data_IF_954738260615
#
_entry.id   IF_954738260615
#
_cell.length_a   1.000
_cell.length_b   1.000
_cell.length_c   1.000
_cell.angle_alpha   90.00
_cell.angle_beta   90.00
_cell.angle_gamma   90.00
#
_symmetry.space_group_name_H-M   'P 1'
#
loop_
_entity.id
_entity.type
_entity.pdbx_description
1 polymer ?
#
# COMPACT_ATOMS: atom_id res chain seq x y z
N UNK A 1 9.08 -8.39 -16.20
CA UNK A 1 8.53 -7.21 -16.64
C UNK A 1 8.84 -6.19 -15.31
N UNK A 2 8.63 -4.66 -15.90
CA UNK A 2 8.71 -3.37 -15.23
C UNK A 2 6.89 -3.29 -14.99
N UNK A 3 7.43 -2.86 -13.75
CA UNK A 3 5.77 -2.34 -13.29
C UNK A 3 5.86 -0.71 -12.21
N UNK A 4 5.12 -0.20 -12.59
CA UNK A 4 5.00 0.71 -11.71
C UNK A 4 3.67 1.24 -11.02
N UNK A 5 3.45 1.79 -9.95
CA UNK A 5 2.47 2.22 -9.67
C UNK A 5 2.72 3.84 -9.23
N UNK A 6 1.46 4.81 -9.05
CA UNK A 6 1.15 5.84 -8.05
C UNK A 6 0.14 5.81 -6.73
N UNK A 7 0.71 6.63 -6.12
CA UNK A 7 -0.51 5.88 -4.78
C UNK A 7 -0.73 7.52 -4.20
N UNK A 8 -1.86 7.81 -4.38
CA UNK A 8 -2.67 8.45 -3.14
C UNK A 8 -3.40 8.56 -2.00
N UNK A 9 -3.08 8.99 -0.98
CA UNK A 9 -3.58 8.97 0.42
C UNK A 9 -4.32 9.72 1.10
N UNK A 10 -5.11 9.64 2.17
CA UNK A 10 -5.29 9.96 2.95
C UNK A 10 -5.61 9.18 4.20
N UNK A 11 -4.96 10.18 5.68
CA UNK A 11 -4.75 9.47 6.62
C UNK A 11 -4.96 10.68 7.77
N UNK A 12 -5.34 9.76 9.02
CA UNK A 12 -5.54 10.32 10.26
C UNK A 12 -5.18 9.88 11.56
N UNK A 13 -4.51 10.07 12.49
CA UNK A 13 -4.03 9.92 13.30
C UNK A 13 -5.03 9.60 14.33
N UNK A 14 -5.18 8.08 15.07
CA UNK A 14 -6.06 7.93 16.75
C UNK A 14 -5.34 9.67 17.60
N UNK A 15 -6.35 9.89 18.14
CA UNK A 15 -6.31 10.65 19.24
C UNK A 15 -5.48 10.56 20.25
N UNK A 16 -4.29 11.39 20.31
CA UNK A 16 -3.40 11.28 21.20
C UNK A 16 -3.54 10.84 23.04
N UNK A 17 -4.70 11.29 22.98
CA UNK A 17 -5.11 11.62 24.45
C UNK A 17 -5.97 10.89 24.70
N UNK A 18 -7.04 9.45 23.47
CA UNK A 18 -7.57 8.24 23.75
C UNK A 18 -6.81 7.16 24.19
N UNK A 19 -7.35 6.28 25.04
CA UNK A 19 -6.79 5.29 25.04
C UNK A 19 -5.69 4.69 24.11
N UNK A 20 -6.78 4.33 23.02
CA UNK A 20 -6.24 3.59 21.92
C UNK A 20 -4.90 4.30 21.10
N UNK A 21 -4.99 5.76 21.02
CA UNK A 21 -4.05 6.68 20.65
C UNK A 21 -2.77 6.52 21.36
N UNK A 22 -3.05 6.43 22.92
CA UNK A 22 -2.17 6.28 23.75
C UNK A 22 -1.10 4.31 23.34
N UNK A 23 -2.11 3.47 23.40
CA UNK A 23 -1.41 2.36 23.19
C UNK A 23 -0.69 2.21 21.86
N UNK A 24 -1.70 2.63 20.43
CA UNK A 24 -0.99 3.16 19.87
C UNK A 24 -0.20 4.16 18.97
N UNK A 25 0.53 4.90 19.74
CA UNK A 25 1.39 5.95 19.47
C UNK A 25 1.97 6.04 17.74
N UNK A 26 1.68 6.94 17.26
CA UNK A 26 2.64 6.75 15.81
C UNK A 26 1.48 6.11 14.67
N UNK A 27 0.51 5.92 15.50
CA UNK A 27 -0.15 4.83 14.12
C UNK A 27 -0.87 5.94 13.31
N UNK A 28 -1.35 5.62 12.04
CA UNK A 28 -2.27 6.29 11.00
C UNK A 28 -3.01 5.50 10.42
N UNK A 29 -4.29 5.72 9.98
CA UNK A 29 -4.89 5.20 9.62
C UNK A 29 -6.00 5.55 8.03
N UNK A 30 -6.08 5.68 7.35
CA UNK A 30 -7.14 6.12 6.33
C UNK A 30 -7.41 4.93 5.06
N UNK A 31 -7.44 5.79 3.89
CA UNK A 31 -8.38 5.29 2.86
C UNK A 31 -6.80 6.26 1.49
N UNK A 32 -6.52 5.01 0.53
CA UNK A 32 -6.01 5.38 -0.73
C UNK A 32 -6.24 5.02 -1.77
N UNK A 33 -5.93 5.45 -2.95
CA UNK A 33 -6.16 5.14 -4.21
C UNK A 33 -4.63 4.63 -4.81
N UNK A 34 -4.56 3.57 -5.71
CA UNK A 34 -3.20 3.70 -7.04
C UNK A 34 -4.15 3.31 -8.19
N UNK A 35 -3.10 3.44 -8.94
CA UNK A 35 -2.64 3.22 -10.67
C UNK A 35 -1.68 2.10 -10.93
N UNK A 36 -1.89 1.55 -11.36
CA UNK A 36 -0.77 0.39 -11.84
C UNK A 36 -0.90 -0.19 -13.01
N UNK A 37 0.84 0.20 -13.04
CA UNK A 37 0.60 -0.36 -14.38
C UNK A 37 2.13 -1.83 -14.77
N UNK A 38 1.79 -2.71 -15.45
CA UNK A 38 2.52 -3.61 -15.53
C UNK A 38 2.91 -4.50 -16.57
N UNK A 39 3.40 -3.45 -17.48
CA UNK A 39 4.17 -3.17 -18.83
C UNK A 39 3.86 -4.14 -19.60
N UNK A 40 2.48 -4.33 -19.82
CA UNK A 40 1.44 -5.39 -20.29
C UNK A 40 -0.28 -4.96 -20.50
N UNK A 41 -0.63 -3.61 -20.78
CA UNK A 41 -1.55 -2.93 -21.38
C UNK A 41 -2.59 -4.27 -21.56
N UNK A 42 -2.36 -4.67 -22.63
CA UNK A 42 -3.04 -5.33 -23.78
C UNK A 42 -3.70 -6.74 -23.19
N UNK A 43 -3.10 -7.70 -22.34
CA UNK A 43 -3.11 -8.86 -22.10
C UNK A 43 -4.17 -8.26 -20.31
N UNK A 44 -2.66 -7.50 -19.50
CA UNK A 44 -2.94 -7.63 -18.19
C UNK A 44 -4.09 -6.48 -17.97
N UNK A 45 -4.09 -5.39 -18.82
CA UNK A 45 -4.41 -3.78 -18.73
C UNK A 45 -3.26 -3.08 -17.62
N UNK A 46 -3.78 -1.92 -17.10
CA UNK A 46 -3.58 -1.17 -15.78
C UNK A 46 -4.43 -0.96 -15.00
N UNK A 47 -4.98 -1.45 -13.84
CA UNK A 47 -5.61 -1.45 -12.48
C UNK A 47 -5.39 -0.19 -11.93
N UNK A 48 -6.84 0.50 -11.36
CA UNK A 48 -6.97 1.13 -10.34
C UNK A 48 -6.84 0.61 -9.03
N UNK A 49 -6.40 0.36 -7.55
CA UNK A 49 -6.91 0.06 -6.18
C UNK A 49 -7.34 0.93 -5.36
N UNK A 50 -8.90 0.73 -5.10
CA UNK A 50 -9.14 1.50 -4.14
C UNK A 50 -9.01 0.58 -2.47
N UNK A 51 -7.81 1.36 -1.59
CA UNK A 51 -7.94 0.13 -0.52
C UNK A 51 -8.02 1.68 0.74
N UNK A 52 -8.34 0.36 2.01
CA UNK A 52 -8.20 1.15 3.83
C UNK A 52 -6.20 1.10 3.44
N UNK A 53 -5.93 1.69 4.79
CA UNK A 53 -4.40 1.53 5.15
C UNK A 53 -4.29 1.70 6.30
N UNK A 54 -3.16 1.14 7.07
CA UNK A 54 -2.75 1.74 8.28
C UNK A 54 -1.45 1.40 8.14
N UNK A 55 -0.49 2.55 8.64
CA UNK A 55 1.32 2.82 9.06
C UNK A 55 0.78 2.47 10.51
N UNK A 56 2.28 2.36 10.94
CA UNK A 56 2.69 2.40 12.21
C UNK A 56 4.15 2.36 12.38
N UNK A 57 4.69 2.91 13.42
CA UNK A 57 6.44 2.72 13.77
C UNK A 57 6.83 2.19 14.46
N UNK A 58 7.67 0.83 14.05
CA UNK A 58 8.20 0.00 14.69
C UNK A 58 9.58 0.37 15.33
N UNK A 59 10.81 1.45 14.74
CA UNK A 59 11.33 1.84 15.75
C UNK A 59 11.62 2.91 15.07
N UNK A 60 12.13 3.90 16.31
CA UNK A 60 12.46 5.29 16.42
C UNK A 60 14.30 5.03 16.42
N UNK A 61 14.99 5.62 14.94
CA UNK A 61 16.06 5.61 14.77
C UNK A 61 16.80 6.58 15.44
N UNK A 62 16.05 7.76 15.02
CA UNK A 62 16.46 9.43 15.94
C UNK A 62 15.52 10.15 15.82
N UNK A 63 15.90 11.40 16.22
CA UNK A 63 15.24 12.61 16.62
C UNK A 63 13.93 12.70 15.39
N UNK A 64 14.78 12.26 13.90
CA UNK A 64 14.58 12.66 12.69
C UNK A 64 14.11 11.34 11.49
N UNK A 65 13.89 9.98 11.89
CA UNK A 65 14.55 9.02 11.76
C UNK A 65 13.57 7.95 12.75
N UNK A 66 12.99 7.61 11.56
CA UNK A 66 12.10 6.23 11.98
C UNK A 66 11.93 4.69 10.99
N UNK A 67 11.61 3.43 11.27
CA UNK A 67 11.16 2.57 10.98
C UNK A 67 10.44 2.26 10.88
N UNK A 68 9.44 2.20 10.21
CA UNK A 68 7.97 2.34 9.88
C UNK A 68 7.13 0.69 8.90
N UNK A 69 6.21 0.58 9.08
CA UNK A 69 5.23 -0.52 8.42
C UNK A 69 4.14 0.10 8.00
N UNK A 70 3.53 -0.55 7.06
CA UNK A 70 2.43 0.07 6.54
C UNK A 70 1.70 -1.27 5.65
N UNK A 71 0.37 -1.66 5.88
CA UNK A 71 -0.45 -2.67 5.17
C UNK A 71 -1.67 -1.71 4.64
N UNK A 72 -2.17 -2.37 3.17
CA UNK A 72 -3.14 -1.79 2.33
C UNK A 72 -3.86 -3.19 2.42
N UNK A 73 -5.33 -2.80 2.45
CA UNK A 73 -6.23 -3.86 1.95
C UNK A 73 -6.91 -3.14 1.27
N UNK A 74 -7.79 -3.49 -0.12
CA UNK A 74 -9.01 -3.26 -1.04
C UNK A 74 -9.09 -4.68 -1.96
N UNK A 75 -9.93 -3.59 -2.86
CA UNK A 75 -9.99 -3.91 -4.35
C UNK A 75 -9.37 -3.28 -5.41
N UNK A 76 -9.10 -4.07 -6.48
CA UNK A 76 -8.62 -3.57 -7.78
C UNK A 76 -9.59 -3.79 -8.86
N UNK A 77 -9.27 -2.57 -10.09
CA UNK A 77 -10.41 -2.86 -10.75
C UNK A 77 -9.79 -2.32 -12.11
N UNK A 78 -10.38 -3.03 -13.48
CA UNK A 78 -9.65 -2.21 -14.79
C UNK A 78 -8.22 -2.82 -15.50
N UNK A 79 -8.65 -4.45 -14.87
CA UNK A 79 -8.61 -5.24 -15.34
C UNK A 79 -8.46 -6.27 -16.38
N UNK A 80 -7.78 -6.51 -17.87
CA UNK A 80 -8.13 -7.60 -18.79
C UNK A 80 -8.41 -8.57 -18.14
N UNK A 81 -9.31 -9.42 -17.74
CA UNK A 81 -9.69 -10.99 -17.60
C UNK A 81 -9.16 -11.75 -18.60
N UNK A 82 -8.64 -13.21 -18.58
CA UNK A 82 -8.30 -13.98 -19.58
C UNK A 82 -9.61 -14.14 -20.58
N UNK A 83 -9.78 -14.43 -21.41
CA UNK A 83 -10.85 -14.61 -22.04
C UNK A 83 -10.69 -15.49 -23.54
N UNK A 84 -11.36 -16.51 -23.50
CA UNK A 84 -11.04 -17.84 -24.86
C UNK A 84 -10.31 -17.07 -26.00
N UNK A 85 -11.31 -16.19 -26.67
CA UNK A 85 -11.38 -15.89 -28.18
C UNK A 85 -10.63 -14.29 -27.84
N UNK A 86 -10.41 -13.61 -26.82
CA UNK A 86 -9.74 -12.15 -27.17
C UNK A 86 -8.64 -11.88 -26.18
N UNK A 87 -7.89 -13.00 -25.32
CA UNK A 87 -7.39 -12.43 -24.19
C UNK A 87 -6.45 -13.88 -23.48
N UNK A 88 -7.21 -15.19 -24.31
CA UNK A 88 -6.44 -16.40 -23.72
C UNK A 88 -4.72 -16.82 -23.58
N UNK A 89 -3.95 -15.64 -23.67
CA UNK A 89 -2.60 -15.65 -23.39
C UNK A 89 -2.65 -15.22 -21.67
N UNK A 90 -3.66 -14.18 -21.31
CA UNK A 90 -3.55 -14.29 -20.02
C UNK A 90 -4.00 -14.84 -18.64
N UNK A 91 -2.76 -15.64 -18.15
CA UNK A 91 -3.01 -16.93 -17.36
C UNK A 91 -2.89 -16.59 -16.02
N UNK A 92 -3.02 -14.90 -15.73
CA UNK A 92 -2.75 -14.77 -14.20
C UNK A 92 -4.03 -14.26 -13.62
N UNK A 93 -5.15 -13.61 -14.77
CA UNK A 93 -6.18 -13.06 -14.08
C UNK A 93 -7.34 -13.42 -14.60
N UNK A 94 -8.60 -14.13 -13.92
CA UNK A 94 -9.84 -14.16 -14.41
C UNK A 94 -10.92 -13.57 -14.47
N UNK A 95 -10.63 -12.73 -13.50
CA UNK A 95 -11.95 -11.40 -12.94
C UNK A 95 -11.63 -10.08 -13.33
N UNK A 96 -12.55 -9.53 -13.48
CA UNK A 96 -12.40 -7.90 -13.83
C UNK A 96 -12.17 -7.00 -12.53
N UNK A 97 -12.41 -7.48 -10.69
CA UNK A 97 -12.02 -7.00 -10.14
C UNK A 97 -11.56 -7.97 -8.84
N UNK A 98 -10.40 -7.91 -8.47
CA UNK A 98 -9.55 -8.73 -7.59
C UNK A 98 -9.41 -7.88 -6.22
N UNK A 99 -8.70 -8.51 -5.33
CA UNK A 99 -8.31 -7.93 -3.87
C UNK A 99 -6.88 -7.77 -4.17
N UNK A 100 -7.07 -6.37 -3.47
CA UNK A 100 -5.98 -5.73 -3.12
C UNK A 100 -4.81 -5.69 -1.96
N UNK A 101 -3.94 -6.57 -1.76
CA UNK A 101 -2.94 -6.53 -0.59
C UNK A 101 -1.44 -6.08 -0.81
N UNK A 102 -1.31 -5.79 -0.15
CA UNK A 102 0.23 -4.44 -0.04
C UNK A 102 0.51 -4.31 1.51
N UNK A 103 2.28 -5.06 1.41
CA UNK A 103 3.08 -4.86 2.97
C UNK A 103 3.86 -3.98 2.41
N UNK A 104 4.63 -3.21 2.99
CA UNK A 104 5.51 -2.51 3.10
C UNK A 104 6.60 -2.19 4.51
N UNK A 105 7.67 -1.47 4.05
CA UNK A 105 8.81 -1.29 5.19
C UNK A 105 9.48 0.07 4.85
N UNK A 106 9.76 0.86 5.55
CA UNK A 106 10.02 2.18 4.75
C UNK A 106 10.77 2.96 6.10
N UNK A 107 12.03 3.79 5.91
CA UNK A 107 12.66 4.78 6.48
C UNK A 107 11.72 6.03 6.28
N UNK A 108 11.59 6.31 6.93
CA UNK A 108 10.46 7.58 7.29
C UNK A 108 11.55 9.02 7.47
N UNK A 109 11.96 9.91 7.07
CA UNK A 109 12.90 11.06 7.30
C UNK A 109 11.61 12.55 7.71
N UNK A 110 11.68 12.92 8.99
CA UNK A 110 11.07 13.66 9.14
C UNK A 110 11.68 15.07 8.66
N UNK A 111 11.25 15.95 7.60
CA UNK A 111 12.05 16.89 6.68
C UNK A 111 11.80 18.51 7.69
N UNK A 112 10.63 18.25 7.83
CA UNK A 112 9.93 19.48 8.24
C UNK A 112 9.08 19.13 9.73
N UNK A 113 8.28 19.86 10.24
CA UNK A 113 7.02 19.74 10.71
C UNK A 113 5.78 19.39 10.12
N UNK A 114 5.82 19.53 8.80
CA UNK A 114 4.67 19.20 7.94
C UNK A 114 4.92 18.13 6.44
N UNK A 115 6.13 17.92 6.59
CA UNK A 115 6.80 16.93 5.60
C UNK A 115 7.90 15.87 6.03
N UNK A 116 7.09 14.68 5.29
CA UNK A 116 8.41 13.64 6.18
C UNK A 116 8.66 13.37 4.15
N UNK A 117 9.61 12.43 4.02
CA UNK A 117 9.76 11.70 3.20
C UNK A 117 9.86 9.95 3.27
N UNK A 118 9.13 9.41 2.82
CA UNK A 118 9.69 7.66 3.12
C UNK A 118 10.58 7.22 1.79
N UNK A 119 11.09 6.20 2.37
CA UNK A 119 11.63 5.32 1.31
C UNK A 119 11.99 3.86 1.91
N UNK A 120 11.71 2.77 1.03
CA UNK A 120 11.55 1.66 1.19
C UNK A 120 11.21 0.62 0.37
N UNK A 121 10.54 -0.14 0.67
CA UNK A 121 10.19 -1.26 -0.62
C UNK A 121 8.80 -1.95 0.08
N UNK A 122 8.17 -2.63 -1.00
CA UNK A 122 7.28 -3.23 -0.73
C UNK A 122 6.57 -4.49 -1.82
N UNK A 123 5.29 -5.45 -1.02
CA UNK A 123 5.20 -6.61 -1.41
C UNK A 123 3.82 -6.57 -1.72
N UNK A 124 3.12 -6.20 -3.29
CA UNK A 124 2.05 -5.88 -3.32
C UNK A 124 1.33 -7.67 -4.22
N UNK A 125 0.19 -8.23 -3.80
CA UNK A 125 -0.28 -9.47 -3.88
C UNK A 125 -2.26 -9.06 -4.86
N UNK A 126 -2.34 -9.54 -5.77
CA UNK A 126 -3.34 -9.28 -6.57
C UNK A 126 -4.10 -10.18 -6.92
N UNK A 127 -4.88 -11.01 -6.80
CA UNK A 127 -5.78 -12.28 -6.48
C UNK A 127 -6.96 -12.18 -6.70
N UNK A 128 -8.23 -13.13 -7.22
CA UNK A 128 -10.03 -13.32 -6.97
C UNK A 128 -10.15 -13.91 -6.34
N UNK A 129 -8.97 -14.76 -5.46
CA UNK A 129 -9.46 -15.66 -4.46
C UNK A 129 -10.21 -17.15 -5.07
N UNK A 130 -9.40 -17.43 -6.43
CA UNK A 130 -10.00 -18.29 -7.22
C UNK A 130 -11.75 -18.69 -7.61
N UNK A 131 -12.52 -17.53 -7.35
CA UNK A 131 -13.97 -17.59 -7.75
C UNK A 131 -13.91 -17.64 -9.23
N UNK A 132 -12.84 -17.18 -10.22
CA UNK A 132 -12.70 -17.21 -11.56
C UNK A 132 -11.49 -17.47 -12.17
N UNK A 133 -11.24 -18.58 -13.04
CA UNK A 133 -10.02 -18.87 -13.25
C UNK A 133 -10.00 -18.99 -14.97
N UNK A 134 -8.29 -18.25 -15.58
CA UNK A 134 -7.39 -18.82 -14.54
C UNK A 134 -6.91 -17.68 -13.29
N UNK A 135 -6.44 -18.06 -12.11
CA UNK A 135 -6.08 -17.26 -11.05
C UNK A 135 -4.82 -17.38 -10.41
N UNK A 136 -3.92 -17.44 -11.22
CA UNK A 136 -2.24 -17.52 -10.82
C UNK A 136 -2.06 -16.41 -9.81
N UNK A 137 -2.26 -15.23 -10.23
CA UNK A 137 -2.45 -14.16 -8.89
C UNK A 137 -0.92 -13.07 -9.58
N UNK A 138 -1.49 -11.89 -9.10
CA UNK A 138 0.02 -11.35 -9.88
C UNK A 138 0.68 -10.72 -8.21
N UNK A 139 1.73 -11.31 -8.26
CA UNK A 139 2.89 -10.41 -7.32
C UNK A 139 3.96 -9.72 -7.59
N UNK A 140 4.01 -8.40 -6.73
CA UNK A 140 4.85 -7.00 -7.65
C UNK A 140 5.97 -7.15 -6.01
N UNK A 141 6.88 -6.98 -6.22
CA UNK A 141 8.43 -6.57 -5.21
C UNK A 141 8.82 -5.21 -6.02
N UNK A 142 8.91 -4.39 -5.53
CA UNK A 142 9.70 -3.10 -5.10
C UNK A 142 10.16 -2.05 -4.36
N UNK A 143 11.11 -0.85 -5.07
CA UNK A 143 10.85 0.22 -4.07
C UNK A 143 10.16 1.45 -4.09
N UNK A 144 9.70 1.96 -2.99
CA UNK A 144 8.46 3.17 -2.92
C UNK A 144 9.48 4.31 -2.07
N UNK A 145 9.14 5.28 -2.98
CA UNK A 145 9.52 6.55 -2.62
C UNK A 145 8.11 7.57 -2.38
N UNK A 146 7.93 8.11 -1.08
CA UNK A 146 6.73 8.77 -0.88
C UNK A 146 6.88 9.99 -0.14
N UNK A 147 5.96 10.83 -0.31
CA UNK A 147 5.67 12.27 0.69
C UNK A 147 4.52 12.13 1.56
N UNK A 148 4.73 12.67 2.71
CA UNK A 148 3.94 12.45 3.66
C UNK A 148 4.02 14.37 3.84
N UNK A 149 2.51 15.22 3.33
CA UNK A 149 2.15 15.85 4.13
C UNK A 149 1.02 16.25 5.38
N UNK A 150 1.53 16.65 6.36
CA UNK A 150 0.68 16.56 7.69
C UNK A 150 -0.02 18.37 7.43
N UNK A 151 -1.63 18.13 7.62
CA UNK A 151 -1.88 19.21 7.30
C UNK A 151 -2.48 20.08 8.30
N UNK A 152 -2.43 19.19 9.91
CA UNK A 152 -2.68 19.56 11.22
C UNK A 152 -1.65 19.25 12.05
N UNK A 153 -0.07 19.66 12.19
CA UNK A 153 0.83 19.20 12.76
C UNK A 153 0.37 18.99 14.51
N UNK A 154 0.59 17.83 14.95
CA UNK A 154 0.36 18.03 16.67
C UNK A 154 1.43 18.44 17.20
N UNK A 155 1.12 19.99 18.02
CA UNK A 155 1.98 20.62 18.37
C UNK A 155 2.85 19.30 19.93
N UNK A 156 4.50 19.30 20.01
CA UNK A 156 4.70 18.59 20.99
C UNK A 156 4.91 19.36 21.71
N UNK A 157 3.59 19.89 22.23
CA UNK A 157 4.21 20.37 24.09
C UNK A 157 4.29 19.93 24.80
N UNK A 158 5.56 20.57 25.27
CA UNK A 158 6.16 19.73 26.79
C UNK A 158 5.21 20.02 28.08
N UNK A 159 4.69 19.09 28.30
CA UNK A 159 4.05 19.17 29.58
C UNK A 159 2.88 20.34 30.05
N UNK A 160 1.65 19.95 29.50
CA UNK A 160 0.62 20.59 30.72
C UNK A 160 -0.74 20.07 30.46
N UNK A 161 -0.65 19.20 31.71
CA UNK A 161 -1.96 18.53 31.64
C UNK A 161 -3.14 19.51 32.28
N UNK A 162 -3.88 20.26 30.90
CA UNK A 162 -4.72 20.71 30.21
C UNK A 162 -5.48 20.60 29.12
N UNK A 163 -6.54 19.98 29.16
CA UNK A 163 -7.60 20.14 28.72
C UNK A 163 -7.90 20.76 27.32
N UNK A 164 -6.81 20.63 26.66
CA UNK A 164 -6.83 21.06 25.13
C UNK A 164 -7.08 19.58 24.48
N UNK A 165 -8.53 19.95 23.86
CA UNK A 165 -8.98 18.90 22.42
C UNK A 165 -8.21 19.14 21.70
N UNK A 166 -7.08 18.11 21.41
CA UNK A 166 -5.92 18.28 19.93
C UNK A 166 -6.82 17.90 19.16
N UNK A 167 -6.93 18.05 17.91
CA UNK A 167 -7.73 17.46 16.74
C UNK A 167 -6.78 16.25 16.27
N UNK A 168 -7.15 15.20 15.67
CA UNK A 168 -6.11 14.60 15.15
C UNK A 168 -5.50 15.01 14.04
N UNK A 169 -4.41 14.45 13.72
CA UNK A 169 -3.66 15.26 13.01
C UNK A 169 -3.88 13.97 11.92
N UNK A 170 -3.85 14.90 10.88
CA UNK A 170 -4.64 14.13 9.12
C UNK A 170 -3.29 14.53 8.12
N UNK A 171 -3.23 13.35 7.63
CA UNK A 171 -1.92 13.14 6.17
C UNK A 171 -2.39 13.06 4.94
N UNK A 172 -1.41 13.85 4.39
CA UNK A 172 -1.84 13.02 2.37
C UNK A 172 -0.47 12.75 1.98
N UNK A 173 -0.95 11.31 1.60
CA UNK A 173 0.46 11.22 1.14
C UNK A 173 0.51 11.15 -0.44
N UNK A 174 1.48 10.77 -1.21
CA UNK A 174 1.99 11.19 -2.18
C UNK A 174 2.97 9.89 -2.72
N UNK A 175 2.92 9.18 -3.34
CA UNK A 175 3.92 8.39 -3.70
C UNK A 175 3.40 7.43 -4.85
N UNK A 176 5.50 7.88 -5.53
CA UNK A 176 5.37 7.00 -6.75
C UNK A 176 6.38 5.39 -6.19
N UNK A 177 5.74 4.66 -7.09
CA UNK A 177 6.53 3.16 -6.93
C UNK A 177 6.77 2.46 -8.56
N UNK A 178 7.92 1.84 -8.17
CA UNK A 178 8.95 0.92 -9.15
C UNK A 178 8.79 -0.20 -8.52
N UNK A 179 8.48 -0.96 -9.50
CA UNK A 179 8.35 -2.26 -9.21
C UNK A 179 9.24 -3.47 -10.13
N UNK A 180 9.38 -4.69 -9.72
CA UNK A 180 9.85 -5.82 -10.39
C UNK A 180 8.88 -6.79 -10.37
N UNK A 181 7.98 -7.00 -11.39
CA UNK A 181 7.03 -8.30 -11.78
C UNK A 181 7.81 -9.90 -11.25
N UNK A 182 7.91 -10.86 -10.44
CA UNK A 182 8.32 -12.15 -10.42
C UNK A 182 6.85 -12.60 -10.74
N UNK A 183 7.38 -13.11 -12.44
CA UNK A 183 6.45 -14.28 -12.69
C UNK A 183 6.55 -15.41 -12.39
N UNK A 184 7.93 -16.07 -12.14
CA UNK A 184 8.17 -16.93 -11.79
C UNK A 184 7.96 -17.74 -10.60
N UNK A 185 7.82 -17.31 -9.15
CA UNK A 185 7.19 -17.21 -8.37
C UNK A 185 5.47 -18.11 -8.05
N UNK A 186 5.09 -17.21 -9.34
CA UNK A 186 3.49 -17.57 -9.57
C UNK A 186 3.45 -18.96 -10.17
N UNK A 187 4.27 -19.22 -11.32
CA UNK A 187 4.34 -20.32 -11.96
C UNK A 187 4.76 -21.48 -10.53
N UNK A 188 5.55 -22.03 -9.76
CA UNK A 188 5.78 -22.68 -8.96
C UNK A 188 4.89 -22.71 -8.25
N UNK A 189 4.21 -22.06 -7.83
CA UNK A 189 2.64 -22.15 -6.92
C UNK A 189 1.63 -23.14 -7.65
N UNK A 190 1.28 -22.83 -9.12
CA UNK A 190 0.23 -23.24 -9.77
C UNK A 190 0.43 -24.48 -10.21
N UNK A 191 1.80 -25.02 -10.47
CA UNK A 191 2.26 -25.85 -10.51
C UNK A 191 2.24 -27.43 -9.42
N UNK A 192 2.29 -26.75 -8.30
CA UNK A 192 2.22 -27.97 -7.39
C UNK A 192 0.95 -28.08 -6.50
N UNK A 193 0.36 -26.91 -7.23
CA UNK A 193 -1.64 -27.35 -6.77
C UNK A 193 -1.92 -28.08 -7.37
N UNK A 194 -1.02 -28.48 -9.08
CA UNK A 194 -1.92 -29.68 -9.70
C UNK A 194 -1.35 -30.87 -9.38
N UNK A 195 -0.67 -31.25 -8.41
CA UNK A 195 0.08 -32.12 -8.11
C UNK A 195 -0.46 -33.02 -6.71
N UNK A 196 -1.30 -33.00 -6.27
CA UNK A 196 -2.22 -33.48 -5.25
C UNK A 196 -3.76 -34.08 -5.89
#
# INVERSE_FOLDING_TARGET
RKAASFHLKYGFQLNPNSKEGQLYPHTYQGIGVSYNTFGNRQEVGNPWAAYVFQSSRIAKISSRLSFDYEWNFGASFGWHPYDDNNNYRNKIIGSKINAYINLGFFLNAKLSRYCNLLVGADLTHYSNGNTHLPNAGLNTIGGRIGLVYTLNPIEESHHEIGTARSLPANQLYLSSFWQRVSYDVILYGATRAKGV
#
